data_IF_884235885580
#
_entry.id   IF_884235885580
#
_cell.length_a   1.000
_cell.length_b   1.000
_cell.length_c   1.000
_cell.angle_alpha   90.00
_cell.angle_beta   90.00
_cell.angle_gamma   90.00
#
_symmetry.space_group_name_H-M   'P 1'
#
loop_
_entity.id
_entity.type
_entity.pdbx_description
1 polymer ?
#
# COMPACT_ATOMS: atom_id res chain seq x y z
N UNK A 1 -28.14 -17.10 -14.04
CA UNK A 1 -27.58 -15.40 -14.08
C UNK A 1 -26.63 -15.46 -14.95
N UNK A 2 -26.61 -14.25 -15.42
CA UNK A 2 -25.73 -14.21 -16.57
C UNK A 2 -24.59 -12.73 -16.14
N UNK A 3 -23.64 -13.26 -15.68
CA UNK A 3 -22.58 -12.69 -14.70
C UNK A 3 -22.34 -11.72 -15.47
N UNK A 4 -22.62 -10.25 -15.09
CA UNK A 4 -23.11 -8.60 -15.66
C UNK A 4 -21.25 -8.45 -15.90
N UNK A 5 -20.57 -8.48 -17.01
CA UNK A 5 -19.29 -8.45 -17.36
C UNK A 5 -18.86 -6.76 -16.89
N UNK A 6 -18.16 -6.72 -16.39
CA UNK A 6 -17.72 -5.66 -15.33
C UNK A 6 -17.04 -4.58 -16.77
N UNK A 7 -17.99 -3.26 -16.88
CA UNK A 7 -17.16 -2.29 -17.76
C UNK A 7 -16.16 -1.59 -17.35
N UNK A 8 -15.08 -1.46 -18.22
CA UNK A 8 -14.08 -0.32 -18.04
C UNK A 8 -13.99 0.66 -19.38
N UNK A 9 -13.59 1.70 -19.11
CA UNK A 9 -13.46 2.94 -19.54
C UNK A 9 -11.77 2.76 -20.17
N UNK A 10 -11.74 3.27 -21.34
CA UNK A 10 -10.43 3.64 -21.87
C UNK A 10 -10.33 5.09 -22.56
N UNK A 11 -9.31 6.03 -22.06
CA UNK A 11 -9.17 6.99 -22.64
C UNK A 11 -7.64 7.78 -22.66
N UNK A 12 -7.75 7.60 -24.11
CA UNK A 12 -6.16 7.78 -24.84
C UNK A 12 -6.19 8.44 -26.02
N UNK A 13 -5.79 9.69 -26.58
CA UNK A 13 -5.97 10.36 -28.24
C UNK A 13 -5.17 9.45 -29.04
N UNK A 14 -4.38 8.49 -29.12
CA UNK A 14 -3.55 7.19 -29.74
C UNK A 14 -4.75 6.70 -30.20
N UNK A 15 -5.72 6.35 -31.45
CA UNK A 15 -6.24 5.07 -31.92
C UNK A 15 -5.84 3.96 -31.76
N UNK A 16 -4.74 3.54 -32.11
CA UNK A 16 -3.69 2.31 -31.75
C UNK A 16 -3.74 2.07 -30.37
N UNK A 17 -2.97 2.96 -29.37
CA UNK A 17 -2.71 1.99 -28.29
C UNK A 17 -4.72 1.94 -27.80
N UNK A 18 -5.34 2.56 -28.05
CA UNK A 18 -6.63 2.40 -27.65
C UNK A 18 -7.20 1.17 -28.07
N UNK A 19 -7.04 0.79 -28.84
CA UNK A 19 -7.74 -0.54 -29.46
C UNK A 19 -6.84 -1.90 -28.84
N UNK A 20 -5.30 -1.63 -28.84
CA UNK A 20 -4.60 -2.30 -28.28
C UNK A 20 -5.71 -2.61 -27.02
N UNK A 21 -5.27 -1.70 -26.23
CA UNK A 21 -5.76 -1.83 -24.61
C UNK A 21 -7.55 -2.59 -24.65
N UNK A 22 -7.91 -2.04 -25.99
CA UNK A 22 -9.81 -2.82 -25.82
C UNK A 22 -9.57 -4.05 -26.04
N UNK A 23 -8.53 -4.81 -27.07
CA UNK A 23 -8.38 -6.16 -27.16
C UNK A 23 -7.81 -6.51 -25.78
N UNK A 24 -6.66 -6.33 -25.21
CA UNK A 24 -6.56 -6.87 -24.35
C UNK A 24 -7.24 -7.12 -23.24
N UNK A 25 -8.13 -6.18 -22.89
CA UNK A 25 -9.36 -6.09 -21.76
C UNK A 25 -10.38 -7.44 -22.04
N UNK A 26 -11.22 -6.89 -23.39
CA UNK A 26 -11.68 -7.83 -24.15
C UNK A 26 -11.56 -9.62 -23.78
N UNK A 27 -10.16 -10.01 -24.29
CA UNK A 27 -9.39 -11.08 -24.13
C UNK A 27 -9.87 -11.35 -22.32
N UNK A 28 -9.44 -10.61 -21.73
CA UNK A 28 -9.95 -10.49 -19.90
C UNK A 28 -11.32 -10.80 -19.53
N UNK A 29 -12.23 -10.87 -20.68
CA UNK A 29 -13.76 -11.01 -20.52
C UNK A 29 -14.28 -9.75 -20.06
N UNK A 30 -13.78 -8.53 -19.67
CA UNK A 30 -14.56 -7.07 -19.49
C UNK A 30 -15.37 -6.47 -20.54
N UNK A 31 -16.14 -5.87 -20.42
CA UNK A 31 -16.70 -5.17 -21.72
C UNK A 31 -15.78 -3.32 -21.66
N UNK A 32 -15.56 -2.61 -22.98
CA UNK A 32 -14.87 -1.92 -22.56
C UNK A 32 -15.52 -0.86 -23.42
N UNK A 33 -15.49 0.43 -23.23
CA UNK A 33 -15.70 1.72 -24.06
C UNK A 33 -14.29 2.24 -23.98
N UNK A 34 -14.36 3.04 -24.85
CA UNK A 34 -13.34 4.16 -25.12
C UNK A 34 -13.67 5.10 -25.75
N UNK A 35 -12.96 6.39 -25.14
CA UNK A 35 -12.81 7.80 -25.43
C UNK A 35 -11.85 7.62 -26.01
N UNK A 36 -11.61 9.17 -27.05
CA UNK A 36 -10.69 9.84 -27.68
C UNK A 36 -9.95 11.45 -27.26
N UNK A 37 -10.75 11.48 -26.05
CA UNK A 37 -10.60 12.47 -25.56
C UNK A 37 -11.60 12.68 -24.15
N UNK A 38 -11.49 14.02 -23.30
CA UNK A 38 -12.16 14.43 -22.20
C UNK A 38 -13.61 14.28 -22.10
N UNK A 39 -13.79 15.41 -23.20
CA UNK A 39 -15.50 15.55 -23.50
C UNK A 39 -16.33 14.16 -23.62
N UNK A 40 -16.09 13.46 -24.74
CA UNK A 40 -16.53 11.96 -24.90
C UNK A 40 -16.33 11.35 -23.47
N UNK A 41 -15.35 11.19 -22.77
CA UNK A 41 -15.21 10.58 -21.85
C UNK A 41 -16.14 10.97 -20.53
N UNK A 42 -16.74 12.20 -20.32
CA UNK A 42 -17.35 12.50 -19.26
C UNK A 42 -18.52 12.05 -19.60
N UNK A 43 -18.89 12.31 -20.93
CA UNK A 43 -20.59 12.02 -21.46
C UNK A 43 -20.73 10.83 -21.03
N UNK A 44 -19.45 9.55 -21.21
CA UNK A 44 -19.03 8.38 -21.19
C UNK A 44 -20.01 7.88 -19.43
N UNK A 45 -19.15 8.97 -18.85
CA UNK A 45 -18.77 8.75 -17.15
C UNK A 45 -20.49 9.21 -16.85
N UNK A 46 -21.28 9.88 -17.24
CA UNK A 46 -22.19 10.72 -17.04
C UNK A 46 -23.41 9.57 -17.45
N UNK A 47 -23.45 8.83 -18.37
CA UNK A 47 -24.56 8.31 -19.06
C UNK A 47 -24.42 6.33 -18.36
N UNK A 48 -23.32 6.00 -18.13
CA UNK A 48 -22.77 4.63 -17.80
C UNK A 48 -22.21 4.67 -16.11
N UNK A 49 -21.80 3.32 -15.46
CA UNK A 49 -21.00 3.07 -14.88
C UNK A 49 -20.20 2.51 -14.86
N UNK A 50 -19.01 2.38 -14.39
CA UNK A 50 -17.92 1.63 -14.80
C UNK A 50 -16.92 0.65 -13.95
N UNK A 51 -16.35 0.04 -13.53
CA UNK A 51 -15.46 -0.39 -12.88
C UNK A 51 -14.57 -0.05 -12.59
N UNK A 52 -13.51 0.66 -13.84
CA UNK A 52 -12.30 0.98 -13.89
C UNK A 52 -12.72 2.23 -14.78
N UNK A 53 -11.38 3.45 -14.66
CA UNK A 53 -11.60 4.09 -15.91
C UNK A 53 -9.39 4.39 -15.98
N UNK A 54 -9.60 3.70 -16.87
CA UNK A 54 -7.97 4.08 -17.34
C UNK A 54 -7.79 5.30 -18.58
N UNK A 55 -6.83 6.54 -17.95
CA UNK A 55 -6.74 7.63 -19.14
C UNK A 55 -5.33 7.77 -19.26
N UNK A 56 -5.05 8.18 -20.62
CA UNK A 56 -3.67 9.19 -20.51
C UNK A 56 -3.42 10.33 -19.97
N UNK A 57 -2.89 10.84 -19.14
CA UNK A 57 -2.27 12.01 -18.68
C UNK A 57 -2.65 13.17 -19.74
N UNK A 58 -2.30 13.05 -20.88
CA UNK A 58 -2.35 13.93 -21.77
C UNK A 58 -3.08 13.66 -22.70
N UNK A 59 -4.88 14.42 -23.04
CA UNK A 59 -5.41 14.27 -24.07
C UNK A 59 -5.60 15.37 -24.79
N UNK A 60 -6.26 15.68 -26.01
CA UNK A 60 -5.50 16.78 -26.63
C UNK A 60 -6.66 18.08 -26.18
N UNK A 61 -7.72 17.80 -25.41
CA UNK A 61 -8.45 18.64 -25.32
C UNK A 61 -8.45 19.00 -23.49
N UNK A 62 -7.73 18.21 -22.57
CA UNK A 62 -6.88 18.85 -21.35
C UNK A 62 -6.07 17.51 -20.64
N UNK A 63 -5.92 17.64 -19.51
CA UNK A 63 -5.10 16.57 -18.56
C UNK A 63 -6.05 15.30 -18.26
N UNK A 64 -5.98 13.88 -18.34
CA UNK A 64 -6.94 13.09 -18.18
C UNK A 64 -7.03 12.78 -16.11
N UNK A 65 -5.91 13.52 -15.52
CA UNK A 65 -6.20 13.88 -14.22
C UNK A 65 -7.85 14.52 -14.04
N UNK A 66 -8.03 15.12 -14.77
CA UNK A 66 -9.29 15.85 -14.08
C UNK A 66 -10.45 14.94 -14.60
N UNK A 67 -10.37 13.75 -15.12
CA UNK A 67 -11.50 12.52 -14.89
C UNK A 67 -11.41 12.38 -13.57
N UNK A 68 -9.51 11.77 -12.77
CA UNK A 68 -9.80 11.42 -11.76
C UNK A 68 -10.53 12.19 -10.81
N UNK A 69 -9.83 13.58 -11.27
CA UNK A 69 -10.22 14.42 -9.42
C UNK A 69 -12.30 14.96 -9.79
N UNK A 70 -12.32 14.67 -10.72
CA UNK A 70 -14.09 14.50 -11.33
C UNK A 70 -14.73 13.60 -10.60
N UNK A 71 -14.24 11.99 -10.91
CA UNK A 71 -14.37 11.16 -10.02
C UNK A 71 -14.77 11.01 -8.34
N UNK A 72 -13.64 11.61 -7.87
CA UNK A 72 -13.64 12.15 -6.82
C UNK A 72 -14.66 13.50 -6.17
N UNK A 73 -14.60 14.47 -6.70
CA UNK A 73 -15.83 15.55 -7.12
C UNK A 73 -17.25 15.15 -6.81
N UNK A 74 -17.47 14.01 -7.71
CA UNK A 74 -19.26 12.91 -7.67
C UNK A 74 -19.14 12.08 -6.94
N UNK A 75 -17.96 11.74 -6.01
CA UNK A 75 -18.33 10.46 -5.42
C UNK A 75 -18.65 9.56 -6.30
N UNK A 76 -17.61 9.16 -7.11
CA UNK A 76 -17.83 8.35 -7.69
C UNK A 76 -17.01 6.89 -7.53
N UNK A 77 -17.72 5.32 -7.34
CA UNK A 77 -17.17 3.91 -7.05
C UNK A 77 -16.07 3.44 -8.27
N UNK A 78 -15.74 4.03 -9.15
CA UNK A 78 -14.56 3.85 -10.39
C UNK A 78 -13.44 4.18 -9.70
N UNK A 79 -12.39 2.82 -10.02
CA UNK A 79 -10.78 3.33 -9.84
C UNK A 79 -10.44 3.73 -10.75
N UNK A 80 -9.56 5.10 -10.77
CA UNK A 80 -8.91 5.68 -11.72
C UNK A 80 -7.36 5.30 -12.03
N UNK A 81 -6.99 4.87 -13.30
CA UNK A 81 -5.58 4.63 -13.71
C UNK A 81 -5.36 5.37 -14.98
N UNK A 82 -3.61 6.03 -14.02
CA UNK A 82 -3.58 7.01 -15.22
C UNK A 82 -1.99 6.03 -16.17
N UNK A 83 -2.27 6.48 -17.40
CA UNK A 83 -1.24 6.47 -18.00
C UNK A 83 -0.36 7.94 -18.53
N UNK A 84 0.95 7.64 -18.77
CA UNK A 84 2.11 8.40 -18.35
C UNK A 84 3.01 8.14 -19.14
N UNK A 85 3.89 9.16 -19.79
CA UNK A 85 5.19 8.83 -20.74
C UNK A 85 6.16 8.92 -19.54
N UNK A 86 7.20 8.13 -20.26
CA UNK A 86 8.25 7.92 -19.68
C UNK A 86 9.15 9.26 -19.00
N UNK A 87 9.75 9.12 -17.81
CA UNK A 87 10.74 9.94 -17.75
C UNK A 87 10.19 10.98 -16.07
N UNK A 88 8.54 11.50 -16.15
CA UNK A 88 7.84 12.38 -15.66
C UNK A 88 7.34 11.69 -14.21
N UNK A 89 8.33 11.55 -12.93
CA UNK A 89 8.17 11.33 -11.72
C UNK A 89 7.14 12.28 -10.80
N UNK A 90 7.11 13.40 -11.50
CA UNK A 90 6.12 14.70 -10.77
C UNK A 90 4.76 14.15 -11.13
N UNK A 91 4.34 13.56 -12.58
CA UNK A 91 3.40 12.99 -13.03
C UNK A 91 2.58 12.11 -12.09
N UNK A 92 3.11 11.23 -11.97
CA UNK A 92 2.98 9.64 -11.10
C UNK A 92 2.58 10.60 -9.96
N UNK A 93 3.32 11.28 -9.43
CA UNK A 93 2.70 11.76 -7.85
C UNK A 93 1.34 12.52 -8.30
N UNK A 94 1.30 13.32 -9.02
CA UNK A 94 0.06 14.05 -9.22
C UNK A 94 -1.40 13.23 -9.41
N UNK A 95 -0.77 12.07 -10.47
CA UNK A 95 -1.71 11.02 -10.18
C UNK A 95 -2.24 10.41 -9.58
N UNK A 96 -1.48 10.38 -8.43
CA UNK A 96 -1.63 9.60 -7.13
C UNK A 96 -2.27 10.86 -5.97
N UNK A 97 -1.77 11.89 -5.49
CA UNK A 97 -2.47 12.62 -4.96
C UNK A 97 -4.07 13.22 -5.34
N UNK A 98 -4.38 13.12 -6.92
CA UNK A 98 -5.26 13.68 -7.38
C UNK A 98 -6.61 12.35 -6.83
N UNK A 99 -5.80 11.17 -6.35
CA UNK A 99 -6.48 10.11 -5.94
C UNK A 99 -7.04 9.15 -7.21
N UNK A 100 -6.07 8.81 -8.35
CA UNK A 100 -6.01 7.34 -9.23
C UNK A 100 -5.39 6.45 -7.92
N UNK A 101 -5.75 5.07 -8.42
CA UNK A 101 -5.70 3.56 -7.80
C UNK A 101 -4.19 3.56 -8.20
N UNK A 102 -3.54 3.95 -9.33
CA UNK A 102 -2.45 2.77 -9.86
C UNK A 102 -2.02 4.16 -10.92
N UNK A 103 -0.49 3.84 -11.45
CA UNK A 103 -0.45 4.90 -12.83
C UNK A 103 0.01 3.49 -13.68
N UNK A 104 0.44 3.74 -14.72
CA UNK A 104 1.37 3.13 -15.52
C UNK A 104 2.33 3.94 -16.67
N UNK A 105 3.46 3.46 -17.22
CA UNK A 105 4.53 4.64 -17.60
C UNK A 105 4.33 3.17 -19.39
N UNK A 106 4.30 4.41 -20.05
CA UNK A 106 4.57 4.15 -21.45
C UNK A 106 6.16 4.00 -21.75
N UNK A 107 6.48 3.28 -22.82
CA UNK A 107 5.85 1.68 -23.15
C UNK A 107 5.01 1.21 -22.07
N UNK A 108 3.83 0.60 -22.34
CA UNK A 108 2.77 -0.02 -21.56
C UNK A 108 2.68 -1.78 -21.68
N UNK A 109 3.50 -2.01 -20.53
CA UNK A 109 3.85 -3.72 -20.32
C UNK A 109 2.51 -3.94 -20.18
N UNK A 110 2.07 -5.04 -21.25
CA UNK A 110 0.43 -5.19 -21.40
C UNK A 110 -0.18 -6.63 -20.10
N UNK A 111 1.41 -7.04 -19.63
CA UNK A 111 0.55 -7.86 -18.60
C UNK A 111 0.58 -7.27 -17.44
N UNK A 112 1.44 -6.37 -17.30
CA UNK A 112 1.19 -5.17 -15.82
C UNK A 112 -0.24 -4.41 -16.18
N UNK A 113 -0.17 -3.92 -17.57
CA UNK A 113 -1.68 -3.52 -17.39
C UNK A 113 -2.98 -4.46 -17.13
N UNK A 114 -2.89 -5.84 -17.76
CA UNK A 114 -3.64 -6.56 -16.87
C UNK A 114 -3.92 -6.96 -15.60
N UNK A 115 -2.73 -6.76 -15.50
CA UNK A 115 -2.48 -6.67 -13.65
C UNK A 115 -3.13 -6.18 -13.06
N UNK A 116 -3.33 -4.68 -13.41
CA UNK A 116 -3.58 -3.40 -12.46
C UNK A 116 -4.93 -2.87 -12.45
N UNK A 117 -5.38 -3.36 -13.91
CA UNK A 117 -6.90 -3.29 -14.15
C UNK A 117 -7.64 -4.28 -13.60
N UNK A 118 -6.73 -5.70 -13.41
CA UNK A 118 -7.94 -7.19 -12.56
C UNK A 118 -7.62 -6.54 -11.07
N UNK A 119 -6.90 -5.85 -10.45
CA UNK A 119 -6.55 -5.31 -9.06
C UNK A 119 -7.42 -3.88 -8.89
N UNK A 120 -7.86 -3.05 -9.44
CA UNK A 120 -8.89 -1.87 -9.60
C UNK A 120 -10.41 -2.66 -9.74
N UNK A 121 -10.17 -3.74 -10.34
CA UNK A 121 -11.73 -3.97 -10.31
C UNK A 121 -11.91 -5.06 -9.28
N UNK A 122 -11.26 -5.52 -8.99
CA UNK A 122 -11.22 -6.61 -7.58
C UNK A 122 -11.72 -5.35 -6.17
N UNK A 123 -11.26 -4.36 -6.58
CA UNK A 123 -11.06 -3.40 -4.86
C UNK A 123 -11.95 -2.00 -5.66
N UNK A 124 -12.96 -2.25 -6.13
CA UNK A 124 -14.66 -1.49 -6.55
C UNK A 124 -15.32 -2.75 -6.29
N UNK A 125 -14.88 -4.14 -6.12
CA UNK A 125 -15.75 -4.75 -5.30
C UNK A 125 -16.76 -4.58 -4.29
N UNK A 126 -15.34 -4.38 -3.36
CA UNK A 126 -15.44 -4.47 -1.71
C UNK A 126 -15.68 -2.86 -1.57
N UNK A 127 -15.85 -1.83 -2.63
CA UNK A 127 -16.75 -0.39 -2.05
C UNK A 127 -18.56 -0.83 -2.12
N UNK A 128 -18.78 -1.75 -3.16
CA UNK A 128 -20.30 -1.51 -3.33
C UNK A 128 -21.57 -2.03 -2.38
N UNK A 129 -20.11 -3.46 -1.42
CA UNK A 129 -20.86 -3.83 0.08
C UNK A 129 -21.11 -2.72 1.12
N UNK A 130 -20.62 -1.66 1.25
CA UNK A 130 -21.01 -0.69 2.16
C UNK A 130 -22.15 0.31 2.28
N UNK A 131 -23.08 0.39 1.12
CA UNK A 131 -24.11 1.21 1.49
C UNK A 131 -25.25 0.63 2.65
N UNK A 132 -25.79 1.40 3.46
CA UNK A 132 -26.94 1.05 4.33
C UNK A 132 -28.11 1.51 3.29
N UNK A 133 -28.58 0.19 3.46
CA UNK A 133 -30.45 0.27 2.95
C UNK A 133 -31.07 0.46 4.57
N UNK A 134 -31.80 1.61 4.32
CA UNK A 134 -32.59 2.01 5.35
C UNK A 134 -33.90 1.11 5.16
N UNK A 135 -34.59 0.96 6.21
CA UNK A 135 -35.65 0.46 7.08
C UNK A 135 -36.73 0.31 6.45
N UNK A 136 -37.46 -1.06 6.69
CA UNK A 136 -38.39 -1.31 7.31
C UNK A 136 -38.79 -2.79 8.09
N UNK A 137 -39.84 -2.86 8.76
CA UNK A 137 -40.05 -3.03 10.21
C UNK A 137 -40.66 -4.47 10.22
N UNK A 138 -40.33 -5.21 11.64
CA UNK A 138 -40.19 -6.66 12.13
C UNK A 138 -41.74 -7.17 11.77
N UNK A 139 -41.71 -8.54 11.59
CA UNK A 139 -42.72 -9.10 12.09
C UNK A 139 -41.94 -10.56 12.44
N UNK A 140 -42.08 -11.33 13.56
CA UNK A 140 -42.77 -11.92 14.86
C UNK A 140 -42.99 -13.42 14.50
N UNK A 141 -42.20 -14.41 14.65
CA UNK A 141 -42.49 -15.75 15.49
C UNK A 141 -41.85 -16.25 15.79
N UNK A 142 -41.12 -16.75 16.87
CA UNK A 142 -40.84 -18.01 17.83
C UNK A 142 -41.90 -19.37 17.63
N UNK A 143 -41.65 -19.91 17.98
CA UNK A 143 -39.57 -21.16 18.17
C UNK A 143 -40.21 -22.63 18.02
N UNK A 144 -39.36 -23.44 18.03
CA UNK A 144 -38.96 -24.76 18.54
C UNK A 144 -38.11 -25.62 18.35
N UNK A 145 -37.51 -26.15 19.94
CA UNK A 145 -36.50 -26.74 20.58
C UNK A 145 -36.16 -28.15 19.75
N UNK A 146 -34.82 -28.50 19.79
CA UNK A 146 -34.26 -29.80 20.44
C UNK A 146 -32.68 -29.96 20.13
N UNK A 147 -31.71 -29.82 20.79
CA UNK A 147 -31.18 -31.23 21.62
C UNK A 147 -30.54 -32.04 20.98
N UNK A 148 -29.40 -32.04 21.36
CA UNK A 148 -28.13 -33.23 21.57
C UNK A 148 -26.92 -33.08 20.98
N UNK A 149 -26.13 -33.13 22.00
CA UNK A 149 -24.78 -33.59 22.58
C UNK A 149 -23.26 -34.18 21.47
N UNK A 150 -22.52 -33.31 21.87
CA UNK A 150 -20.84 -34.03 22.38
C UNK A 150 -20.53 -34.85 21.63
N UNK A 151 -19.15 -34.15 20.66
CA UNK A 151 -18.12 -34.64 21.67
C UNK A 151 -16.98 -33.58 21.06
N UNK A 152 -15.31 -33.56 21.33
CA UNK A 152 -14.71 -32.51 21.14
C UNK A 152 -13.17 -32.82 20.19
N UNK A 153 -13.07 -32.11 19.53
CA UNK A 153 -11.72 -31.79 18.97
C UNK A 153 -10.54 -31.06 19.33
N UNK A 154 -9.13 -31.28 18.44
CA UNK A 154 -8.31 -30.02 19.29
C UNK A 154 -8.19 -28.79 18.85
N UNK A 155 -7.51 -28.07 20.03
CA UNK A 155 -7.04 -26.84 19.84
C UNK A 155 -6.55 -26.61 18.99
N UNK A 156 -6.54 -25.76 18.18
CA UNK A 156 -5.74 -24.79 17.05
C UNK A 156 -6.03 -23.33 17.63
N UNK A 157 -4.54 -22.45 17.82
CA UNK A 157 -4.66 -21.51 18.09
C UNK A 157 -5.25 -20.42 17.18
N UNK A 158 -6.54 -20.00 17.57
CA UNK A 158 -6.86 -19.06 16.69
C UNK A 158 -6.48 -17.94 17.03
N UNK A 159 -5.48 -17.45 15.99
CA UNK A 159 -5.32 -15.65 15.72
C UNK A 159 -6.43 -14.85 14.81
N UNK A 160 -6.81 -14.89 16.07
CA UNK A 160 -8.47 -13.99 16.10
C UNK A 160 -7.74 -12.52 16.17
N UNK A 161 -7.28 -12.04 15.05
CA UNK A 161 -6.75 -10.43 14.62
C UNK A 161 -7.76 -10.25 13.37
N UNK A 162 -8.86 -10.03 13.68
CA UNK A 162 -9.88 -8.58 13.40
C UNK A 162 -8.70 -7.81 12.74
N UNK A 163 -8.85 -7.26 11.57
CA UNK A 163 -8.32 -5.98 11.22
C UNK A 163 -9.23 -4.88 11.91
N UNK A 164 -8.08 -4.20 12.30
CA UNK A 164 -9.01 -2.42 13.02
C UNK A 164 -9.59 -1.98 12.10
N UNK A 165 -10.66 -1.49 12.29
CA UNK A 165 -11.29 -1.05 11.12
C UNK A 165 -10.82 0.88 11.34
N UNK A 166 -10.91 1.32 10.31
CA UNK A 166 -9.93 2.58 9.54
C UNK A 166 -9.74 3.74 11.10
N UNK A 167 -10.65 3.72 11.72
CA UNK A 167 -10.47 4.79 13.07
C UNK A 167 -9.45 4.57 13.76
N UNK A 168 -9.47 3.10 14.43
CA UNK A 168 -8.36 2.03 14.99
C UNK A 168 -7.16 1.95 14.98
N UNK A 169 -6.93 2.15 13.67
CA UNK A 169 -5.58 1.56 13.00
C UNK A 169 -4.69 3.53 13.31
N UNK A 170 -5.93 4.20 12.71
CA UNK A 170 -4.55 5.45 13.22
C UNK A 170 -4.55 6.03 14.59
N UNK A 171 -4.92 5.18 15.60
CA UNK A 171 -5.12 5.50 16.86
C UNK A 171 -4.10 5.05 17.65
N UNK A 172 -2.95 4.27 17.00
CA UNK A 172 -2.19 3.68 17.11
C UNK A 172 -0.25 5.06 16.45
N UNK A 173 -0.77 5.65 15.98
CA UNK A 173 -0.09 6.77 15.92
C UNK A 173 -0.50 8.02 16.69
N UNK A 174 0.28 7.78 18.13
CA UNK A 174 0.34 9.27 18.91
C UNK A 174 0.49 10.37 18.40
N UNK A 175 -0.21 11.01 19.11
CA UNK A 175 -0.16 12.72 18.53
C UNK A 175 -1.25 13.87 18.43
N UNK A 176 -1.56 14.46 18.88
CA UNK A 176 -2.69 15.62 18.70
C UNK A 176 -1.96 16.76 17.88
N UNK A 177 -0.38 16.96 17.44
CA UNK A 177 0.23 18.55 16.88
C UNK A 177 -0.15 18.68 15.21
N UNK A 178 -0.19 19.57 14.89
CA UNK A 178 -0.39 19.86 13.78
C UNK A 178 0.20 18.90 12.53
N UNK A 179 1.29 18.67 12.44
CA UNK A 179 2.25 17.95 11.71
C UNK A 179 1.68 16.66 12.01
N UNK A 180 1.65 15.59 13.17
CA UNK A 180 0.92 14.22 13.61
C UNK A 180 -0.71 14.29 12.77
N UNK A 181 -1.47 15.50 12.57
CA UNK A 181 -2.53 15.59 12.06
C UNK A 181 -2.30 15.86 10.63
N UNK A 182 -1.65 16.38 9.81
CA UNK A 182 -1.51 16.38 8.64
C UNK A 182 -0.94 15.47 8.01
N UNK A 183 -0.05 14.48 9.23
CA UNK A 183 0.33 13.28 8.58
C UNK A 183 -0.56 11.98 8.20
N UNK A 184 -1.69 12.10 9.61
CA UNK A 184 -2.66 11.11 9.25
C UNK A 184 -4.02 11.19 8.50
N UNK A 185 -3.79 13.01 7.86
CA UNK A 185 -5.06 13.27 6.64
C UNK A 185 -4.26 12.56 5.41
N UNK A 186 -2.44 12.67 5.68
CA UNK A 186 -2.29 12.39 4.25
C UNK A 186 -2.04 10.36 4.63
N UNK A 187 -2.13 10.07 4.97
CA UNK A 187 -1.82 8.78 5.26
C UNK A 187 -3.04 8.26 4.46
N UNK A 188 -4.76 8.99 5.41
CA UNK A 188 -5.64 8.42 4.69
C UNK A 188 -5.95 8.49 2.99
N UNK A 189 -5.42 9.46 2.68
CA UNK A 189 -5.36 9.96 1.24
C UNK A 189 -4.39 8.70 0.09
N UNK A 190 -3.47 8.50 0.79
CA UNK A 190 -2.43 7.53 0.13
C UNK A 190 -2.73 5.99 0.62
N UNK A 191 -3.34 5.73 1.83
CA UNK A 191 -3.42 4.13 1.91
C UNK A 191 -4.67 3.48 1.01
N UNK A 192 -5.81 3.98 0.42
CA UNK A 192 -5.99 3.35 -1.24
C UNK A 192 -5.39 3.06 -1.94
N UNK A 193 -4.13 4.04 -2.32
CA UNK A 193 -3.12 3.61 -3.18
C UNK A 193 -2.23 2.44 -3.37
N UNK A 194 -2.23 1.75 -4.55
CA UNK A 194 -1.02 0.60 -4.49
C UNK A 194 0.39 1.44 -5.09
N UNK A 195 0.36 2.55 -4.59
CA UNK A 195 1.78 3.09 -5.27
C UNK A 195 2.75 2.89 -4.22
N UNK A 196 3.99 2.41 -4.68
CA UNK A 196 5.00 2.55 -3.57
C UNK A 196 5.30 3.57 -2.55
N UNK A 197 5.40 3.62 -1.47
CA UNK A 197 5.41 4.29 -0.36
C UNK A 197 7.33 4.93 0.17
N UNK A 198 7.46 5.98 0.14
CA UNK A 198 8.74 5.96 0.63
C UNK A 198 8.47 6.72 2.10
N UNK A 199 8.83 6.11 3.49
CA UNK A 199 8.50 6.56 4.78
C UNK A 199 10.36 7.66 5.07
N UNK A 200 10.73 8.45 4.95
CA UNK A 200 11.39 9.60 5.63
C UNK A 200 11.46 9.61 6.81
N UNK A 201 12.32 9.61 7.90
CA UNK A 201 12.21 10.19 9.51
C UNK A 201 13.44 9.38 10.01
N UNK A 202 13.43 10.39 11.08
CA UNK A 202 15.05 10.08 12.00
C UNK A 202 14.78 8.54 12.45
N UNK A 203 15.66 7.40 13.06
CA UNK A 203 15.71 6.22 13.58
C UNK A 203 15.13 6.89 15.04
N UNK A 204 13.85 5.41 15.48
CA UNK A 204 13.14 5.62 16.08
C UNK A 204 12.27 7.00 16.26
N UNK A 205 11.95 7.44 15.03
CA UNK A 205 10.20 8.31 14.36
C UNK A 205 9.03 7.19 14.39
N UNK A 206 9.17 5.93 14.64
CA UNK A 206 7.60 5.36 14.18
C UNK A 206 7.66 5.03 12.85
N UNK A 207 8.60 5.05 11.83
CA UNK A 207 8.20 4.58 10.44
C UNK A 207 7.32 3.35 10.24
N UNK A 208 7.90 2.53 11.17
CA UNK A 208 6.99 0.73 11.13
C UNK A 208 5.86 1.10 11.61
N UNK A 209 5.30 2.04 12.92
CA UNK A 209 4.34 2.08 12.96
C UNK A 209 2.88 2.61 12.01
N UNK A 210 3.76 3.94 11.27
CA UNK A 210 3.47 4.28 9.92
C UNK A 210 2.99 3.49 9.12
N UNK A 211 4.19 2.43 8.71
CA UNK A 211 3.10 1.55 7.36
C UNK A 211 2.55 0.44 7.81
N UNK A 212 2.68 0.20 9.06
CA UNK A 212 0.75 -0.51 9.64
C UNK A 212 -0.10 -0.02 9.28
N UNK A 213 -0.30 1.69 10.00
CA UNK A 213 -1.01 2.19 9.86
C UNK A 213 -1.75 2.71 8.00
N UNK A 214 -0.41 2.68 7.18
CA UNK A 214 -0.80 2.68 5.77
C UNK A 214 -1.56 0.92 5.72
N UNK A 215 -1.00 -0.10 5.96
CA UNK A 215 -1.32 -0.81 5.28
C UNK A 215 -2.81 -1.44 6.02
N UNK A 216 -3.24 -1.11 7.26
CA UNK A 216 -4.34 -0.85 7.77
C UNK A 216 -5.12 -0.19 7.19
N UNK A 217 -5.00 0.70 6.44
CA UNK A 217 -6.32 1.88 6.00
C UNK A 217 -6.02 1.35 4.17
N UNK A 218 -5.41 0.60 4.01
CA UNK A 218 -5.53 -0.01 2.78
C UNK A 218 -6.79 -1.07 2.03
N UNK A 219 -6.67 -1.33 0.76
CA UNK A 219 -7.68 -2.10 0.12
C UNK A 219 -7.37 -3.49 0.61
N UNK A 220 -5.75 -3.71 0.89
CA UNK A 220 -4.94 -4.93 1.42
C UNK A 220 -4.78 -5.02 2.80
N UNK A 221 -5.88 -4.40 4.03
CA UNK A 221 -5.61 -4.77 5.34
C UNK A 221 -5.89 -5.99 5.59
N UNK A 222 -6.83 -6.81 4.71
CA UNK A 222 -6.34 -7.95 5.21
C UNK A 222 -5.70 -8.65 5.08
N UNK A 223 -4.93 -8.70 4.00
CA UNK A 223 -4.01 -9.53 2.77
C UNK A 223 -2.19 -9.57 4.39
N UNK A 224 -1.30 -10.76 4.16
CA UNK A 224 -0.32 -10.46 4.96
C UNK A 224 0.41 -9.19 4.97
N UNK A 225 1.04 -8.69 6.22
CA UNK A 225 1.76 -7.39 6.74
C UNK A 225 2.84 -7.85 6.86
N UNK A 226 4.21 -7.78 5.54
CA UNK A 226 5.78 -8.27 6.38
C UNK A 226 6.73 -7.76 6.12
N UNK A 227 7.24 -7.57 6.89
CA UNK A 227 7.89 -6.31 8.00
C UNK A 227 9.52 -7.20 7.66
N UNK A 228 10.50 -6.33 7.39
CA UNK A 228 11.77 -6.77 7.20
C UNK A 228 13.08 -5.78 7.64
N UNK A 229 13.57 -5.43 8.14
CA UNK A 229 14.71 -4.86 8.29
C UNK A 229 16.51 -5.13 7.63
N UNK A 230 16.51 -4.25 6.44
CA UNK A 230 17.49 -4.27 5.39
C UNK A 230 18.84 -4.66 5.79
N UNK A 231 19.12 -3.61 7.00
CA UNK A 231 20.15 -4.42 7.79
C UNK A 231 20.47 -5.42 8.57
N UNK A 232 19.61 -5.84 9.01
CA UNK A 232 19.34 -6.71 9.66
C UNK A 232 20.16 -8.20 9.24
N UNK A 233 19.32 -8.43 7.88
CA UNK A 233 20.17 -9.18 7.11
C UNK A 233 21.32 -9.55 6.94
N UNK A 234 22.41 -10.61 7.36
CA UNK A 234 23.56 -10.35 6.55
C UNK A 234 23.49 -10.59 5.38
N UNK A 235 24.73 -10.10 3.92
CA UNK A 235 24.27 -9.96 2.88
C UNK A 235 24.49 -10.96 2.06
N UNK A 236 25.17 -12.37 2.43
CA UNK A 236 25.14 -13.66 1.92
C UNK A 236 23.66 -14.29 2.22
N UNK A 237 22.48 -13.88 3.09
CA UNK A 237 21.89 -14.44 2.66
C UNK A 237 20.62 -13.49 2.44
N UNK A 238 20.43 -12.42 2.29
CA UNK A 238 20.02 -11.52 1.88
C UNK A 238 18.91 -12.04 0.82
N UNK A 239 19.68 -12.32 -0.75
CA UNK A 239 18.87 -12.82 -1.62
C UNK A 239 18.12 -14.46 -1.59
N UNK A 240 18.07 -14.94 -0.31
CA UNK A 240 17.80 -16.21 -0.02
C UNK A 240 16.46 -15.69 0.87
N UNK A 241 16.83 -14.93 1.33
CA UNK A 241 15.65 -14.12 2.38
C UNK A 241 14.08 -13.53 1.51
N UNK A 242 14.80 -13.08 0.70
CA UNK A 242 14.14 -12.07 -0.01
C UNK A 242 13.42 -12.68 -1.21
N UNK A 243 14.16 -13.84 -1.70
CA UNK A 243 13.47 -14.43 -3.04
C UNK A 243 13.17 -15.86 -2.92
N UNK A 244 13.28 -16.55 -2.20
CA UNK A 244 13.49 -17.62 -1.52
C UNK A 244 14.52 -18.58 -1.59
N UNK A 245 14.88 -19.90 -1.85
CA UNK A 245 15.54 -20.60 -2.15
C UNK A 245 15.15 -22.20 -2.19
N UNK A 246 16.04 -22.67 -3.72
CA UNK A 246 15.45 -24.39 -3.35
C UNK A 246 16.03 -24.88 -2.51
N UNK A 247 16.30 -26.10 -2.55
CA UNK A 247 17.61 -27.10 -1.16
C UNK A 247 18.83 -27.26 -2.75
N UNK A 248 19.68 -27.36 -1.78
CA UNK A 248 21.27 -27.26 -2.71
C UNK A 248 21.29 -26.21 -3.17
N UNK A 249 20.63 -24.99 -3.04
CA UNK A 249 21.08 -23.97 -4.13
C UNK A 249 22.07 -23.07 -3.50
N UNK A 250 22.47 -22.94 -2.27
CA UNK A 250 23.47 -22.11 -1.23
C UNK A 250 24.16 -23.41 -0.53
N UNK A 251 25.79 -23.37 0.26
CA UNK A 251 26.06 -24.44 1.12
C UNK A 251 25.27 -24.29 2.34
N UNK A 252 24.42 -24.47 3.15
CA UNK A 252 23.71 -24.50 4.26
C UNK A 252 21.92 -24.96 4.02
N UNK A 253 21.66 -24.93 2.68
CA UNK A 253 20.00 -24.97 1.93
C UNK A 253 19.36 -26.27 1.90
N UNK A 254 19.03 -26.81 3.31
CA UNK A 254 18.55 -28.13 3.68
C UNK A 254 17.50 -28.03 3.44
N UNK A 255 16.59 -27.37 3.09
CA UNK A 255 15.03 -26.89 2.37
C UNK A 255 14.88 -26.25 1.88
N UNK A 256 13.91 -26.30 0.83
CA UNK A 256 12.80 -25.27 -0.19
C UNK A 256 12.62 -24.12 1.41
N UNK A 257 12.78 -23.25 0.54
CA UNK A 257 12.18 -22.01 1.24
C UNK A 257 12.10 -21.00 0.84
N UNK A 258 10.15 -20.19 1.21
CA UNK A 258 9.77 -19.29 0.60
C UNK A 258 10.38 -17.84 0.98
N UNK A 259 10.22 -17.38 0.09
CA UNK A 259 11.53 -15.78 0.38
C UNK A 259 9.91 -14.96 0.64
N UNK A 260 10.28 -13.66 1.23
CA UNK A 260 9.45 -12.50 1.53
C UNK A 260 8.37 -12.33 0.56
N UNK A 261 9.35 -11.96 -0.58
CA UNK A 261 7.89 -11.58 -1.24
C UNK A 261 6.64 -12.28 -1.87
N UNK A 262 7.06 -13.89 -1.42
CA UNK A 262 5.77 -15.20 -1.80
C UNK A 262 4.85 -14.52 -0.29
N UNK A 263 5.80 -14.53 0.90
CA UNK A 263 5.57 -14.69 2.22
C UNK A 263 4.06 -13.24 2.19
N UNK A 264 4.27 -11.89 1.55
CA UNK A 264 3.89 -11.11 1.57
C UNK A 264 2.81 -11.07 0.42
N UNK A 265 2.49 -11.98 -0.35
CA UNK A 265 1.69 -11.84 -2.05
C UNK A 265 0.06 -11.65 -1.39
N UNK A 266 -0.70 -10.78 -1.96
CA UNK A 266 -1.65 -10.06 -1.90
C UNK A 266 -2.25 -9.24 -0.37
N UNK A 267 -1.15 -8.69 -0.30
CA UNK A 267 -0.14 -8.37 0.99
C UNK A 267 0.70 -6.97 0.89
N UNK A 268 1.43 -6.39 1.71
CA UNK A 268 2.41 -5.23 1.79
C UNK A 268 3.60 -5.78 2.56
N UNK A 269 4.62 -5.70 1.49
CA UNK A 269 6.06 -5.81 2.19
C UNK A 269 6.59 -4.49 2.78
N UNK A 270 7.07 -4.82 3.87
CA UNK A 270 7.47 -3.77 4.57
C UNK A 270 9.22 -3.15 4.72
N UNK A 271 10.25 -2.20 3.89
CA UNK A 271 11.29 -2.33 3.65
C UNK A 271 12.08 -1.85 4.69
N UNK A 272 11.93 -1.74 5.78
CA UNK A 272 12.86 -1.26 6.89
C UNK A 272 14.44 -0.82 6.56
N UNK A 273 14.91 0.34 6.59
CA UNK A 273 16.29 0.92 6.35
C UNK A 273 16.77 0.43 5.01
N UNK A 274 15.99 0.44 3.99
CA UNK A 274 15.57 0.29 2.52
C UNK A 274 17.37 0.86 2.02
N UNK A 275 17.64 1.86 2.48
CA UNK A 275 19.50 2.53 2.41
C UNK A 275 20.71 1.35 2.44
N UNK A 276 20.29 0.77 3.22
CA UNK A 276 21.57 -0.40 3.46
C UNK A 276 21.56 -1.79 2.66
N UNK A 277 20.65 -1.73 1.56
CA UNK A 277 20.85 -3.13 0.71
C UNK A 277 21.83 -2.56 -0.19
N UNK A 278 22.67 -4.02 -0.61
CA UNK A 278 23.92 -4.10 -1.24
C UNK A 278 23.22 -3.79 -2.86
N UNK A 279 24.05 -2.57 -3.92
CA UNK A 279 23.69 -2.27 -4.79
C UNK A 279 23.09 -3.96 -5.75
N UNK A 280 23.93 -4.51 -5.46
CA UNK A 280 23.54 -6.22 -6.22
C UNK A 280 21.93 -6.38 -5.70
N UNK A 281 21.60 -6.45 -4.21
CA UNK A 281 20.50 -6.53 -4.06
C UNK A 281 19.36 -5.54 -4.81
N UNK A 282 20.01 -3.95 -4.94
CA UNK A 282 18.81 -2.81 -5.37
C UNK A 282 18.42 -3.74 -7.01
N UNK A 283 19.42 -4.10 -7.91
CA UNK A 283 19.01 -4.05 -9.06
C UNK A 283 17.99 -5.80 -8.96
N UNK A 284 18.28 -6.87 -8.17
CA UNK A 284 17.15 -7.35 -8.36
C UNK A 284 15.86 -6.81 -7.57
N UNK A 285 15.85 -6.30 -6.46
CA UNK A 285 14.89 -5.64 -5.77
C UNK A 285 14.06 -4.41 -7.36
N UNK A 286 14.35 -3.97 -8.18
CA UNK A 286 13.76 -3.15 -9.08
C UNK A 286 13.12 -3.87 -10.09
N UNK A 287 13.82 -5.34 -10.53
CA UNK A 287 13.37 -5.93 -11.22
C UNK A 287 12.08 -6.52 -10.50
N UNK A 288 12.34 -7.49 -9.58
CA UNK A 288 11.24 -8.12 -8.84
C UNK A 288 10.15 -6.55 -8.78
N UNK A 289 10.17 -5.37 -8.70
CA UNK A 289 9.12 -4.46 -8.16
C UNK A 289 8.49 -3.85 -10.06
N UNK A 290 9.26 -4.01 -11.04
CA UNK A 290 9.31 -4.18 -12.18
C UNK A 290 8.22 -4.76 -13.19
N UNK A 291 8.93 -6.21 -12.91
CA UNK A 291 8.28 -7.40 -13.12
C UNK A 291 7.05 -8.39 -12.62
N UNK A 292 7.14 -8.18 -11.28
CA UNK A 292 6.08 -8.77 -10.43
C UNK A 292 6.47 -10.04 -10.36
N UNK A 293 7.32 -10.45 -10.84
CA UNK A 293 7.98 -11.73 -10.92
C UNK A 293 9.19 -11.47 -9.52
N UNK A 294 9.31 -13.12 -9.31
CA UNK A 294 10.37 -13.74 -8.42
C UNK A 294 10.70 -15.03 -8.75
N UNK A 295 12.13 -15.33 -8.97
CA UNK A 295 12.74 -16.30 -9.15
C UNK A 295 13.75 -16.80 -7.80
N UNK A 296 13.17 -18.12 -7.14
CA UNK A 296 14.30 -18.58 -6.11
C UNK A 296 15.31 -18.64 -6.10
N UNK A 297 16.33 -18.87 -5.42
CA UNK A 297 17.72 -19.28 -5.62
C UNK A 297 17.58 -20.42 -6.00
N UNK A 298 18.62 -21.03 -7.30
CA UNK A 298 18.90 -22.41 -7.62
C UNK A 298 17.26 -22.76 -8.20
N UNK A 299 16.60 -22.16 -8.66
CA UNK A 299 14.86 -22.13 -9.57
C UNK A 299 15.44 -21.97 -11.08
N UNK A 300 15.15 -22.15 -12.36
CA UNK A 300 14.43 -22.01 -13.33
C UNK A 300 13.31 -21.17 -13.48
N UNK A 301 12.30 -21.65 -12.00
CA UNK A 301 11.06 -21.09 -12.88
C UNK A 301 10.40 -19.59 -11.72
N UNK A 302 9.72 -19.03 -12.90
CA UNK A 302 9.31 -17.68 -12.20
C UNK A 302 8.19 -18.04 -11.70
N UNK A 303 7.84 -17.16 -10.49
CA UNK A 303 6.55 -17.47 -9.85
C UNK A 303 6.03 -15.03 -9.75
N UNK A 304 4.48 -15.49 -9.87
CA UNK A 304 4.07 -13.96 -10.25
C UNK A 304 3.79 -13.77 -8.19
N UNK A 305 4.31 -12.37 -8.63
CA UNK A 305 3.77 -11.87 -6.78
C UNK A 305 3.19 -10.51 -7.45
N UNK A 306 1.77 -10.26 -5.97
CA UNK A 306 0.94 -9.25 -6.47
C UNK A 306 1.51 -8.91 -4.69
N UNK A 307 2.42 -7.86 -4.41
CA UNK A 307 2.57 -7.28 -3.93
C UNK A 307 2.50 -5.66 -3.34
N UNK A 308 1.88 -4.81 -2.43
CA UNK A 308 2.29 -3.18 -2.11
C UNK A 308 3.46 -3.25 -1.98
N UNK A 309 4.82 -2.50 -2.00
CA UNK A 309 5.53 -2.39 -1.54
C UNK A 309 5.55 -0.69 -0.83
N UNK A 310 6.23 -0.56 0.88
CA UNK A 310 6.35 0.04 1.50
C UNK A 310 8.06 0.55 1.91
N UNK A 311 8.88 1.37 1.65
CA UNK A 311 10.28 1.56 2.32
C UNK A 311 10.17 2.72 3.00
N UNK A 312 11.16 2.17 4.24
CA UNK A 312 11.63 3.32 5.13
C UNK A 312 12.96 3.08 5.00
N UNK A 313 13.56 4.34 5.23
CA UNK A 313 15.05 4.86 5.61
C UNK A 313 14.90 6.41 6.92
N UNK A 314 16.46 6.56 7.31
CA UNK A 314 16.72 7.28 7.71
C UNK A 314 17.96 8.50 7.10
N UNK A 315 18.30 7.63 6.05
CA UNK A 315 19.49 8.00 4.81
C UNK A 315 18.85 8.98 4.07
N UNK A 316 19.72 9.84 3.09
CA UNK A 316 19.85 10.43 2.22
C UNK A 316 19.52 9.81 0.66
N UNK A 317 18.75 8.97 0.81
CA UNK A 317 18.89 8.11 -0.43
C UNK A 317 19.41 9.09 -1.95
N UNK A 318 18.80 10.38 -1.87
CA UNK A 318 19.37 11.51 -3.18
C UNK A 318 20.70 11.67 -3.37
N UNK A 319 21.57 11.88 -2.23
CA UNK A 319 22.93 11.85 -1.52
C UNK A 319 23.65 10.50 -2.19
N UNK A 320 22.67 9.41 -1.70
CA UNK A 320 23.49 8.06 -1.90
C UNK A 320 23.11 7.98 -3.42
N UNK A 321 22.39 8.42 -4.07
CA UNK A 321 22.27 8.53 -5.92
C UNK A 321 23.81 9.12 -6.27
N UNK A 322 23.88 10.24 -6.11
CA UNK A 322 25.26 10.75 -6.20
C UNK A 322 26.21 10.51 -6.01
N UNK A 323 26.25 9.92 -4.58
CA UNK A 323 27.77 9.12 -4.10
C UNK A 323 27.72 7.32 -4.97
N UNK A 324 26.81 6.98 -5.58
CA UNK A 324 26.86 5.78 -6.33
C UNK A 324 26.48 4.83 -5.81
N UNK A 325 26.04 4.73 -4.42
CA UNK A 325 26.08 4.02 -3.42
C UNK A 325 24.11 3.33 -3.68
N UNK A 326 23.39 4.54 -4.19
CA UNK A 326 22.15 3.50 -4.40
C UNK A 326 22.07 4.24 -5.86
N UNK A 327 20.97 2.94 -6.37
CA UNK A 327 20.48 3.49 -7.86
C UNK A 327 19.51 3.96 -7.82
N UNK A 328 20.23 4.73 -9.06
CA UNK A 328 18.79 6.03 -9.38
C UNK A 328 17.25 5.58 -9.77
N UNK A 329 17.69 4.44 -10.81
CA UNK A 329 16.36 3.77 -11.17
C UNK A 329 15.39 3.07 -10.08
N UNK A 330 15.99 2.52 -9.02
CA UNK A 330 15.44 1.82 -7.82
C UNK A 330 14.85 3.42 -6.86
N UNK A 331 15.25 4.14 -6.84
CA UNK A 331 15.03 5.42 -6.10
C UNK A 331 14.10 5.93 -6.81
N UNK A 332 13.51 6.21 -7.94
CA UNK A 332 12.38 6.66 -8.82
C UNK A 332 11.49 5.90 -8.73
N UNK A 333 11.52 4.75 -8.46
CA UNK A 333 10.46 3.74 -8.58
C UNK A 333 10.24 3.72 -7.17
N UNK A 334 10.75 3.47 -5.80
CA UNK A 334 10.26 3.49 -4.66
C UNK A 334 10.02 4.76 -4.27
N UNK A 335 10.60 5.95 -4.51
CA UNK A 335 10.04 7.24 -4.34
C UNK A 335 9.08 8.03 -4.83
N UNK A 336 8.13 7.06 -5.12
CA UNK A 336 6.73 7.53 -5.76
C UNK A 336 5.95 8.47 -4.96
N UNK A 337 5.50 8.21 -3.62
CA UNK A 337 4.82 8.73 -2.67
C UNK A 337 5.88 8.65 -1.49
N UNK A 338 6.01 10.51 -0.94
CA UNK A 338 7.00 10.31 0.25
C UNK A 338 6.50 11.07 1.45
N UNK A 339 6.33 10.05 2.71
CA UNK A 339 5.77 10.59 3.71
C UNK A 339 6.93 10.68 4.63
N UNK A 340 7.71 12.18 4.91
CA UNK A 340 7.82 12.80 5.90
C UNK A 340 7.54 12.51 7.58
N UNK A 341 8.31 12.10 7.95
CA UNK A 341 8.03 12.17 9.69
C UNK A 341 8.44 13.16 10.33
N UNK A 342 7.49 14.19 11.28
CA UNK A 342 8.03 14.99 12.18
C UNK A 342 9.00 14.58 12.75
N UNK A 343 10.46 15.57 13.36
CA UNK A 343 10.86 14.84 14.58
C UNK A 343 10.52 15.14 15.56
N UNK A 344 10.84 14.10 16.78
CA UNK A 344 10.00 14.05 17.96
C UNK A 344 10.34 15.65 18.65
N UNK A 345 11.20 16.76 18.49
CA UNK A 345 11.59 18.15 18.37
C UNK A 345 10.88 19.46 18.27
N UNK A 346 10.45 18.72 16.94
CA UNK A 346 9.67 19.25 16.15
C UNK A 346 8.04 19.20 16.15
N UNK A 347 7.26 18.21 17.09
CA UNK A 347 6.11 18.06 17.77
C UNK A 347 6.36 17.74 19.42
N UNK A 348 7.59 18.94 20.23
CA UNK A 348 7.17 18.95 21.62
C UNK A 348 5.56 19.03 22.62
N UNK A 349 4.73 19.35 21.72
CA UNK A 349 3.34 19.31 22.22
C UNK A 349 2.77 18.01 22.11
N UNK A 350 3.16 16.82 21.77
CA UNK A 350 3.03 15.46 21.74
C UNK A 350 3.62 14.49 22.62
N UNK A 351 5.00 15.34 23.41
CA UNK A 351 5.75 14.42 24.11
C UNK A 351 5.17 14.01 25.57
N UNK A 352 4.39 15.33 26.21
CA UNK A 352 3.66 14.25 27.39
C UNK A 352 2.63 13.39 26.90
N UNK A 353 2.05 13.06 25.64
CA UNK A 353 0.89 12.36 25.57
C UNK A 353 1.75 11.00 25.63
N UNK A 354 2.99 10.98 24.68
CA UNK A 354 3.89 9.52 24.26
C UNK A 354 4.32 9.39 25.64
N UNK A 355 4.89 10.26 26.49
CA UNK A 355 5.64 9.94 27.97
C UNK A 355 4.38 8.93 28.68
N UNK A 356 2.88 9.39 28.75
CA UNK A 356 2.39 9.14 29.38
C UNK A 356 1.57 7.56 28.70
N UNK A 357 1.60 7.14 27.70
CA UNK A 357 1.25 6.15 27.45
C UNK A 357 2.50 5.24 26.87
N UNK A 358 4.24 5.54 26.76
CA UNK A 358 5.23 5.04 27.42
C UNK A 358 5.22 4.08 28.37
N UNK A 359 4.70 5.19 29.64
CA UNK A 359 4.95 4.95 31.29
C UNK A 359 3.93 3.96 31.45
N UNK A 360 2.71 3.95 30.62
CA UNK A 360 1.30 2.89 31.21
C UNK A 360 1.70 1.39 30.28
N UNK A 361 2.28 1.76 29.10
CA UNK A 361 2.94 0.15 28.24
C UNK A 361 3.63 -0.27 29.43
N UNK A 362 4.80 0.34 29.65
CA UNK A 362 5.82 0.11 30.85
C UNK A 362 5.44 -0.32 32.16
N UNK A 363 4.69 -0.19 33.04
CA UNK A 363 4.05 -0.21 33.78
C UNK A 363 3.29 -1.34 33.73
N UNK A 364 2.39 -1.68 32.37
CA UNK A 364 1.21 -2.90 32.61
C UNK A 364 2.63 -4.18 31.97
N UNK A 365 4.06 -3.78 31.63
CA UNK A 365 4.60 -5.37 31.47
C UNK A 365 5.38 -5.58 32.20
N UNK A 366 5.51 -4.20 33.82
CA UNK A 366 6.05 -4.89 34.73
C UNK A 366 5.38 -5.20 35.95
N UNK A 367 3.43 -5.24 35.64
CA UNK A 367 2.25 -5.74 36.43
C UNK A 367 2.62 -4.84 37.61
N UNK A 368 2.98 -3.68 37.37
CA UNK A 368 2.65 -2.57 38.53
C UNK A 368 1.37 -1.64 38.21
N UNK A 369 0.92 -1.05 39.15
CA UNK A 369 0.10 0.08 39.05
C UNK A 369 0.36 1.45 38.05
N UNK A 370 -0.58 2.18 37.21
CA UNK A 370 -0.06 3.10 36.27
C UNK A 370 0.45 3.72 37.24
N UNK A 371 1.89 4.39 36.72
CA UNK A 371 2.83 5.71 37.78
C UNK A 371 2.32 6.53 36.82
N UNK A 372 2.03 8.25 37.49
CA UNK A 372 1.84 9.62 37.24
C UNK A 372 3.11 9.91 36.91
N UNK A 373 3.04 10.94 35.66
CA UNK A 373 4.21 11.80 35.44
C UNK A 373 4.43 13.30 36.41
N UNK A 374 5.61 13.19 36.85
CA UNK A 374 4.87 14.55 38.07
C UNK A 374 5.21 15.77 37.14
N UNK A 375 5.22 16.97 37.90
CA UNK A 375 5.13 18.19 36.75
C UNK A 375 6.72 18.38 36.55
N UNK A 376 7.43 18.13 37.71
CA UNK A 376 8.90 18.37 37.18
C UNK A 376 9.71 17.33 35.98
N UNK A 377 9.27 16.42 36.42
CA UNK A 377 9.20 15.60 35.04
C UNK A 377 9.36 15.51 34.06
N UNK A 378 7.63 16.26 34.09
CA UNK A 378 7.60 16.58 32.86
C UNK A 378 7.54 17.92 31.80
N UNK A 379 8.36 18.95 33.14
CA UNK A 379 8.94 20.02 32.24
C UNK A 379 10.52 19.23 32.15
N UNK A 380 11.18 18.50 32.89
CA UNK A 380 12.27 18.20 32.32
C UNK A 380 12.42 17.53 30.91
N UNK A 381 11.30 16.73 30.60
CA UNK A 381 10.64 16.11 29.03
C UNK A 381 10.66 16.99 28.26
N UNK A 382 10.27 18.06 28.53
CA UNK A 382 9.91 19.26 27.39
C UNK A 382 11.10 20.71 27.04
N UNK A 383 11.81 20.43 28.86
CA UNK A 383 13.21 21.63 28.17
C UNK A 383 14.57 20.28 27.65
N UNK A 384 14.53 18.91 26.76
CA UNK A 384 15.47 17.92 26.64
C UNK A 384 15.02 18.18 25.50
N UNK A 385 16.43 18.66 24.77
CA UNK A 385 16.51 19.24 23.27
C UNK A 385 16.37 17.82 22.42
N UNK A 386 16.21 16.57 22.61
CA UNK A 386 15.43 15.47 21.71
C UNK A 386 16.35 15.21 20.49
N UNK A 387 17.73 15.63 20.60
CA UNK A 387 18.32 15.74 19.16
C UNK A 387 18.88 14.30 18.99
N UNK A 388 18.25 13.13 19.22
CA UNK A 388 17.95 12.02 18.66
C UNK A 388 16.49 11.76 19.23
N UNK A 389 15.63 11.05 18.20
CA UNK A 389 13.95 10.42 18.73
C UNK A 389 14.22 8.85 18.68
#
# INVERSE_FOLDING_TARGET
>A
MAEQKKRILVVDDEPDLRTLYEITLQRCGYAVCSAGDLEQARDLLQRKRFAVLVTDMRLPDGQGLELIEWLQQNQRAERGIVVTAYGSSDNAVRALKAGAFDYLTKPVNLDQFRHVVAQAVRASKNTAATQPAASAPPSTAEPAASSEQKKPAPVSPSANTSAPSTPAALSSLIGSGAHMQQLKTTLRKVAPSMAPVLIWGESGSGKELVARALHACSHRSDGPFVAVNCGAIPESLLEAEFFGSKRGAYTGAVADREGLFQSASGGTLFLDEIGDLPLSMQAKLLRVIQERQVRPLGSAQEFSVDVRIISATHRDLQGMVVAGTFRQDLWFRLNVLQLELPRLRDRAEDIPMLAKVFLERACARMGRPTARLSKAASAALLANAWARS
#
